data_IF_251545322574
#
_entry.id   IF_251545322574
#
_cell.length_a   1.000
_cell.length_b   1.000
_cell.length_c   1.000
_cell.angle_alpha   90.00
_cell.angle_beta   90.00
_cell.angle_gamma   90.00
#
_symmetry.space_group_name_H-M   'P 1'
#
loop_
_entity.id
_entity.type
_entity.pdbx_description
1 polymer ?
#
# COMPACT_ATOMS: atom_id res chain seq x y z
N UNK A 1 -1.17 15.17 -1.94
CA UNK A 1 -1.26 14.34 -3.16
C UNK A 1 -2.14 12.80 -3.05
N UNK A 2 -2.59 12.89 -4.21
CA UNK A 2 -3.56 11.64 -4.21
C UNK A 2 -3.60 10.97 -5.42
N UNK A 3 -4.16 9.64 -5.24
CA UNK A 3 -2.97 8.72 -6.37
C UNK A 3 -4.52 7.41 -6.29
N UNK A 4 -5.24 6.76 -7.47
CA UNK A 4 -5.88 5.92 -7.03
C UNK A 4 -5.70 4.40 -8.19
N UNK A 5 -5.95 3.24 -7.83
CA UNK A 5 -5.46 2.50 -8.80
C UNK A 5 -6.57 2.10 -9.45
N UNK A 6 -6.85 2.64 -11.20
CA UNK A 6 -7.92 2.38 -11.35
C UNK A 6 -7.88 1.17 -12.65
N UNK A 7 -7.23 0.79 -12.88
CA UNK A 7 -6.57 -0.19 -13.91
C UNK A 7 -5.76 -0.83 -13.50
N UNK A 8 -5.54 -2.70 -14.49
CA UNK A 8 -4.95 -3.72 -13.63
C UNK A 8 -3.15 -3.08 -14.79
N UNK A 9 -2.60 -4.35 -14.14
CA UNK A 9 -1.18 -4.88 -15.36
C UNK A 9 -1.15 -4.62 -16.29
N UNK A 10 -2.45 -5.13 -17.01
CA UNK A 10 -2.59 -5.56 -18.52
C UNK A 10 -3.41 -4.06 -19.12
N UNK A 11 -3.71 -2.88 -18.24
CA UNK A 11 -4.58 -1.50 -18.69
C UNK A 11 -6.08 -1.93 -19.16
N UNK A 12 -6.62 -2.92 -18.18
CA UNK A 12 -8.31 -3.23 -18.30
C UNK A 12 -8.71 -2.38 -17.09
N UNK A 13 -9.88 -1.96 -17.31
CA UNK A 13 -10.44 -1.04 -15.12
C UNK A 13 -10.66 -1.90 -14.47
N UNK A 14 -10.40 -1.81 -12.85
CA UNK A 14 -10.89 -2.51 -11.85
C UNK A 14 -12.13 -2.32 -11.90
N UNK A 15 -12.94 -3.40 -11.67
CA UNK A 15 -14.27 -4.00 -11.76
C UNK A 15 -14.46 -3.82 -9.82
N UNK A 16 -14.05 -2.91 -9.38
CA UNK A 16 -14.62 -2.82 -7.37
C UNK A 16 -14.32 -1.53 -7.59
N UNK A 17 -14.63 -1.26 -6.25
CA UNK A 17 -14.29 0.85 -5.91
C UNK A 17 -12.71 0.95 -5.81
N UNK A 18 -12.11 1.62 -6.50
CA UNK A 18 -10.71 2.19 -6.71
C UNK A 18 -10.10 1.81 -5.47
N UNK A 19 -9.17 1.28 -5.24
CA UNK A 19 -8.00 1.29 -4.63
C UNK A 19 -7.13 2.63 -4.36
N UNK A 20 -7.57 3.76 -3.03
CA UNK A 20 -7.12 4.97 -3.09
C UNK A 20 -5.80 5.46 -1.87
N UNK A 21 -5.02 6.26 -2.58
CA UNK A 21 -3.35 6.61 -1.59
C UNK A 21 -4.10 8.24 -1.50
N UNK A 22 -3.46 8.43 -0.05
CA UNK A 22 -3.79 10.27 0.50
C UNK A 22 -2.34 10.61 1.20
N UNK A 23 -1.48 11.22 0.44
CA UNK A 23 -0.13 10.94 0.93
C UNK A 23 -0.68 13.10 1.81
N UNK A 24 0.12 13.20 2.70
CA UNK A 24 -0.14 14.15 3.05
C UNK A 24 1.18 14.81 4.63
N UNK A 25 1.50 15.97 4.43
CA UNK A 25 2.36 16.33 6.09
C UNK A 25 2.10 15.34 6.97
N UNK A 26 2.79 15.05 7.87
CA UNK A 26 2.37 14.15 9.12
C UNK A 26 3.76 14.79 9.99
N UNK A 27 3.07 14.46 11.54
CA UNK A 27 4.05 15.22 12.58
C UNK A 27 5.60 14.31 12.44
N UNK A 28 6.79 14.74 12.18
CA UNK A 28 8.32 14.33 11.69
C UNK A 28 8.16 13.73 10.40
N UNK A 29 6.98 13.61 9.71
CA UNK A 29 7.20 12.86 8.44
C UNK A 29 5.90 12.62 7.43
N UNK A 30 5.70 11.82 6.89
CA UNK A 30 4.54 11.36 6.02
C UNK A 30 3.65 10.92 6.43
N UNK A 31 1.94 11.14 6.21
CA UNK A 31 1.23 10.52 6.82
C UNK A 31 0.67 9.59 4.98
N UNK A 32 0.38 8.83 5.22
CA UNK A 32 0.05 7.64 3.83
C UNK A 32 -0.87 7.34 4.78
N UNK A 33 -2.54 7.75 3.93
CA UNK A 33 -3.84 7.06 4.50
C UNK A 33 -4.04 6.07 3.17
N UNK A 34 -4.57 4.77 3.53
CA UNK A 34 -5.23 4.64 2.74
C UNK A 34 -6.73 3.66 2.56
N UNK A 35 -7.27 3.76 2.06
CA UNK A 35 -8.74 3.31 1.21
C UNK A 35 -8.79 2.37 0.40
N UNK A 36 -8.92 0.96 0.81
CA UNK A 36 -9.34 0.07 -0.34
C UNK A 36 -10.66 -0.84 0.66
N UNK A 37 -11.22 -1.55 -0.38
CA UNK A 37 -12.08 -2.80 -0.34
C UNK A 37 -11.55 -3.39 0.52
N UNK A 38 -11.88 -4.73 1.09
CA UNK A 38 -11.31 -6.71 2.42
C UNK A 38 -11.39 -7.26 0.67
N UNK A 39 -10.58 -8.09 0.22
CA UNK A 39 -11.26 -8.83 -1.13
C UNK A 39 -10.80 -10.72 -0.40
N UNK A 40 -12.30 -10.74 -0.23
CA UNK A 40 -12.71 -12.06 -0.13
C UNK A 40 -11.97 -12.36 1.94
N UNK A 41 -11.76 -11.36 2.41
CA UNK A 41 -11.69 -11.34 3.89
C UNK A 41 -10.63 -12.24 4.65
N UNK A 42 -9.60 -12.19 3.88
CA UNK A 42 -8.37 -13.63 4.00
C UNK A 42 -7.63 -13.43 5.89
N UNK A 43 -7.76 -14.45 6.69
CA UNK A 43 -7.36 -14.49 7.82
C UNK A 43 -6.08 -13.51 7.59
N UNK A 44 -5.63 -12.88 8.95
CA UNK A 44 -5.05 -11.79 8.81
C UNK A 44 -3.19 -12.96 8.92
N UNK A 45 -2.13 -12.24 8.10
CA UNK A 45 -1.03 -12.49 8.60
C UNK A 45 -0.28 -12.92 10.21
N UNK A 46 0.32 -14.16 10.76
CA UNK A 46 0.65 -14.56 12.00
C UNK A 46 1.52 -13.54 12.84
N UNK A 47 1.54 -12.37 12.30
CA UNK A 47 2.92 -11.43 12.84
C UNK A 47 1.83 -10.40 13.72
N UNK A 48 2.34 -9.85 14.95
CA UNK A 48 2.00 -9.09 16.03
C UNK A 48 1.45 -7.68 14.95
N UNK A 49 0.19 -7.03 15.60
CA UNK A 49 0.25 -5.55 15.09
C UNK A 49 1.49 -4.89 15.14
N UNK A 50 1.51 -3.47 14.12
CA UNK A 50 2.57 -2.75 14.21
C UNK A 50 4.55 -3.41 13.79
N UNK A 51 4.32 -4.78 13.85
CA UNK A 51 5.57 -4.91 13.80
C UNK A 51 5.96 -5.13 11.74
N UNK A 52 7.30 -5.34 11.57
CA UNK A 52 7.36 -5.93 10.46
C UNK A 52 7.30 -7.53 10.12
N UNK A 53 6.57 -7.72 9.35
CA UNK A 53 6.30 -9.24 8.71
C UNK A 53 7.14 -9.44 7.26
N UNK A 54 7.89 -10.59 7.62
CA UNK A 54 8.80 -10.94 5.99
C UNK A 54 7.96 -11.94 5.00
N UNK A 55 7.55 -11.65 4.42
CA UNK A 55 6.28 -12.55 3.24
C UNK A 55 4.75 -12.10 2.81
N UNK A 56 4.96 -10.74 3.36
CA UNK A 56 3.44 -10.01 3.50
C UNK A 56 3.06 -9.92 1.83
N UNK A 57 3.56 -9.92 0.98
CA UNK A 57 3.25 -10.08 -0.53
C UNK A 57 3.07 -11.42 -0.70
N UNK A 58 2.38 -12.39 0.30
CA UNK A 58 1.67 -13.47 -0.07
C UNK A 58 0.43 -13.60 0.56
N UNK A 59 0.20 -12.19 0.97
CA UNK A 59 -1.57 -11.35 1.33
C UNK A 59 -2.11 -10.80 0.64
N UNK A 60 -2.82 -10.28 0.35
CA UNK A 60 -3.46 -9.05 0.07
C UNK A 60 -2.87 -7.80 0.82
N UNK A 61 -2.64 -6.91 -0.40
CA UNK A 61 -1.46 -5.84 0.19
C UNK A 61 -1.15 -4.33 -1.10
N UNK A 62 -1.41 -3.69 -0.11
CA UNK A 62 -1.15 -2.66 -1.32
C UNK A 62 0.19 -2.13 -0.83
N UNK A 63 1.13 -1.56 -2.52
CA UNK A 63 2.50 -1.33 -1.83
C UNK A 63 2.67 0.29 -2.27
N UNK A 64 3.63 0.97 -2.00
CA UNK A 64 4.26 2.40 -1.81
C UNK A 64 5.28 2.40 -2.38
N UNK A 65 6.65 3.00 -2.89
CA UNK A 65 7.91 3.05 -2.84
C UNK A 65 8.44 4.16 -3.60
N UNK A 66 8.89 4.92 -2.61
CA UNK A 66 9.43 6.09 -2.36
C UNK A 66 10.75 5.98 -2.72
N UNK A 67 11.32 6.97 -4.03
CA UNK A 67 12.89 6.81 -4.10
C UNK A 67 13.45 8.57 -3.63
N UNK A 68 14.44 7.80 -3.20
CA UNK A 68 15.42 9.58 -2.77
C UNK A 68 16.05 9.35 -3.98
N UNK A 69 15.74 10.97 -4.19
CA UNK A 69 16.03 11.46 -5.66
C UNK A 69 17.84 11.68 -5.68
N UNK A 70 18.47 11.67 -4.82
CA UNK A 70 19.66 12.11 -3.98
C UNK A 70 20.69 10.76 -4.36
N UNK A 71 20.45 10.04 -3.09
CA UNK A 71 20.80 8.91 -2.60
C UNK A 71 20.72 7.05 -4.02
N UNK A 72 19.71 7.62 -4.64
CA UNK A 72 18.73 6.54 -5.33
C UNK A 72 18.63 5.57 -4.60
N UNK A 73 18.41 5.38 -3.13
CA UNK A 73 18.07 4.31 -2.47
C UNK A 73 16.40 4.36 -2.42
N UNK A 74 16.08 3.30 -2.06
CA UNK A 74 14.54 3.62 -1.79
C UNK A 74 13.81 2.96 -0.70
N UNK A 75 12.50 3.42 -0.38
CA UNK A 75 11.79 2.62 0.77
C UNK A 75 10.55 2.08 0.23
N UNK A 76 10.47 1.07 -0.02
CA UNK A 76 9.08 -0.22 0.26
C UNK A 76 8.27 0.14 1.24
N UNK A 77 7.11 0.04 1.27
CA UNK A 77 6.53 -0.10 2.30
C UNK A 77 5.10 -0.57 1.66
N UNK A 78 4.81 -1.77 2.42
CA UNK A 78 3.94 -2.61 2.13
C UNK A 78 2.78 -3.08 3.62
N UNK A 79 1.38 -2.87 3.15
CA UNK A 79 0.44 -2.77 4.01
C UNK A 79 -0.78 -4.31 3.79
N UNK A 80 -0.90 -4.98 4.73
CA UNK A 80 -1.87 -5.47 4.62
C UNK A 80 -3.58 -5.19 5.68
N UNK A 81 -4.29 -5.48 5.22
CA UNK A 81 -5.21 -5.00 5.96
C UNK A 81 -5.33 -5.91 7.29
#
# INVERSE_FOLDING_TARGET
LEYSIVTTWDNLPVTHRPVTFHFKPGDQGLLMEVNDPFFNDPPAPPGGPGQAFNGLWEYEVVEAFFLNSTTKEYLKVELCP
#
